data_IF_645706011124
#
_entry.id   IF_645706011124
#
_cell.length_a   1.000
_cell.length_b   1.000
_cell.length_c   1.000
_cell.angle_alpha   90.00
_cell.angle_beta   90.00
_cell.angle_gamma   90.00
#
_symmetry.space_group_name_H-M   'P 1'
#
loop_
_entity.id
_entity.type
_entity.pdbx_description
1 polymer ?
#
# COMPACT_ATOMS: atom_id res chain seq x y z
N UNK A 1 -24.88 40.14 22.88
CA UNK A 1 -25.28 38.82 22.37
C UNK A 1 -23.51 38.53 22.03
N UNK A 2 -22.75 37.61 22.50
CA UNK A 2 -21.36 37.64 22.14
C UNK A 2 -21.35 36.35 20.56
N UNK A 3 -20.95 36.66 19.54
CA UNK A 3 -20.99 35.41 18.34
C UNK A 3 -19.90 34.41 19.05
N UNK A 4 -20.21 33.76 19.60
CA UNK A 4 -19.57 32.34 19.48
C UNK A 4 -18.94 32.09 17.96
N UNK A 5 -18.09 32.16 18.09
CA UNK A 5 -17.14 31.56 16.93
C UNK A 5 -16.85 30.09 17.41
N UNK A 6 -17.62 29.22 17.37
CA UNK A 6 -17.24 27.56 17.49
C UNK A 6 -16.74 27.36 16.14
N UNK A 7 -15.50 27.51 15.97
CA UNK A 7 -13.79 26.89 15.08
C UNK A 7 -13.76 25.73 16.12
N UNK A 8 -14.92 24.55 15.85
CA UNK A 8 -14.67 23.39 16.53
C UNK A 8 -13.84 22.80 16.38
N UNK A 9 -12.00 23.50 16.26
CA UNK A 9 -10.94 22.61 15.76
C UNK A 9 -10.81 21.51 16.89
N UNK A 10 -11.16 20.56 16.55
CA UNK A 10 -10.85 18.75 16.85
C UNK A 10 -9.67 19.19 16.76
N UNK A 11 -8.81 19.01 18.34
CA UNK A 11 -7.43 19.15 18.18
C UNK A 11 -7.35 17.33 17.84
N UNK A 12 -7.09 17.19 16.79
CA UNK A 12 -6.21 15.81 15.79
C UNK A 12 -5.44 14.81 17.03
N UNK A 13 -5.79 14.04 17.38
CA UNK A 13 -4.67 13.56 18.19
C UNK A 13 -3.69 13.18 17.10
N UNK A 14 -2.25 13.25 18.12
CA UNK A 14 -0.83 13.74 17.78
C UNK A 14 -0.99 14.01 16.31
N UNK A 15 -1.27 15.75 15.86
CA UNK A 15 -1.17 16.54 14.41
C UNK A 15 0.07 16.14 14.19
N UNK A 16 1.43 16.12 14.58
CA UNK A 16 2.18 16.19 13.89
C UNK A 16 3.44 14.79 14.08
N UNK A 17 2.63 13.45 14.05
CA UNK A 17 2.90 12.07 13.87
C UNK A 17 3.19 11.76 12.83
N UNK A 18 5.13 11.64 12.32
CA UNK A 18 5.52 11.20 10.90
C UNK A 18 5.50 10.03 10.70
N UNK A 19 5.74 8.69 11.35
CA UNK A 19 5.46 7.89 11.77
C UNK A 19 4.42 6.69 12.51
N UNK A 20 3.80 5.84 11.88
CA UNK A 20 3.31 5.10 12.76
C UNK A 20 3.24 3.67 12.44
N UNK A 21 3.35 2.83 12.73
CA UNK A 21 3.45 1.26 13.02
C UNK A 21 2.28 0.95 13.70
N UNK A 22 1.24 0.25 13.40
CA UNK A 22 0.47 -0.71 13.48
C UNK A 22 0.51 -2.25 13.78
N UNK A 23 0.81 -2.69 14.96
CA UNK A 23 0.98 -4.56 15.29
C UNK A 23 -0.44 -4.27 15.64
N UNK A 24 -1.07 -6.03 15.71
CA UNK A 24 -2.00 -6.72 16.48
C UNK A 24 -3.46 -5.65 16.61
N UNK A 25 -3.45 -5.24 15.96
CA UNK A 25 -4.41 -3.81 16.27
C UNK A 25 -6.01 -4.18 14.94
N UNK A 26 -6.94 -4.80 15.96
CA UNK A 26 -7.99 -4.98 14.72
C UNK A 26 -8.08 -3.83 14.05
N UNK A 27 -9.13 -4.10 12.87
CA UNK A 27 -9.41 -3.18 11.43
C UNK A 27 -10.02 -1.85 11.93
N UNK A 28 -11.42 -2.12 13.28
CA UNK A 28 -11.71 -1.28 13.47
C UNK A 28 -10.81 -0.34 14.29
N UNK A 29 -10.32 -1.09 14.96
CA UNK A 29 -9.40 -0.01 15.98
C UNK A 29 -8.47 0.42 15.26
N UNK A 30 -7.79 0.35 14.11
CA UNK A 30 -6.58 0.54 13.34
C UNK A 30 -7.60 1.85 12.51
N UNK A 31 -8.92 1.92 11.83
CA UNK A 31 -9.21 2.90 11.32
C UNK A 31 -9.86 4.08 12.61
N UNK A 32 -10.42 3.52 13.53
CA UNK A 32 -10.56 4.60 14.38
C UNK A 32 -9.58 5.80 14.40
N UNK A 33 -8.23 4.78 15.02
CA UNK A 33 -7.03 5.60 15.20
C UNK A 33 -6.61 6.26 13.86
N UNK A 34 -6.74 5.56 12.67
CA UNK A 34 -6.17 6.48 11.38
C UNK A 34 -6.81 7.85 11.28
N UNK A 35 -8.49 7.62 11.48
CA UNK A 35 -8.91 8.80 11.35
C UNK A 35 -9.50 9.99 12.35
N UNK A 36 -8.30 9.68 13.43
CA UNK A 36 -8.24 10.68 14.46
C UNK A 36 -6.60 11.23 14.08
N UNK A 37 -5.69 10.70 13.64
CA UNK A 37 -4.92 11.41 13.23
C UNK A 37 -4.13 12.38 12.59
N UNK A 38 -3.47 13.47 12.24
CA UNK A 38 -3.20 14.24 11.97
C UNK A 38 -2.84 14.47 10.25
N UNK A 39 -2.47 15.17 9.39
CA UNK A 39 -2.39 15.07 7.79
C UNK A 39 -0.84 14.74 7.92
N UNK A 40 0.07 14.61 8.97
CA UNK A 40 1.58 15.02 9.00
C UNK A 40 2.20 13.58 8.96
N UNK A 41 1.54 12.31 8.57
CA UNK A 41 2.03 11.18 8.63
C UNK A 41 2.44 10.61 7.44
N UNK A 42 3.86 10.14 7.06
CA UNK A 42 4.97 10.16 5.86
C UNK A 42 5.04 9.06 6.60
N UNK A 43 4.87 7.80 6.95
CA UNK A 43 5.13 6.02 6.78
C UNK A 43 3.90 5.47 7.82
N UNK A 44 4.11 4.78 7.03
CA UNK A 44 2.60 3.81 7.95
C UNK A 44 3.09 2.55 7.18
N UNK A 45 3.26 1.62 8.74
CA UNK A 45 3.65 -0.26 8.80
C UNK A 45 2.43 -0.48 9.26
N UNK A 46 1.81 -1.36 8.27
CA UNK A 46 0.85 -2.54 8.87
C UNK A 46 1.07 -4.03 8.49
N UNK A 47 0.10 -4.98 9.42
CA UNK A 47 0.09 -6.05 9.13
C UNK A 47 -0.55 -6.51 8.34
N UNK A 48 -0.40 -7.61 7.20
CA UNK A 48 -1.70 -7.63 6.32
C UNK A 48 -1.08 -8.88 5.52
N UNK A 49 -2.75 -9.83 6.00
CA UNK A 49 -3.98 -9.65 6.42
C UNK A 49 -3.75 -9.21 7.73
N UNK A 50 -4.51 -8.75 8.62
CA UNK A 50 -4.81 -8.74 9.98
C UNK A 50 -5.13 -9.62 10.77
N UNK A 51 -4.13 -10.61 10.72
CA UNK A 51 -4.85 -12.28 11.94
C UNK A 51 -4.21 -12.16 13.16
N UNK A 52 -4.66 -12.88 13.90
CA UNK A 52 -6.39 -13.43 13.87
C UNK A 52 -7.19 -12.29 14.61
N UNK A 53 -8.76 -12.32 14.12
CA UNK A 53 -9.53 -11.38 14.29
C UNK A 53 -9.35 -11.27 16.57
N UNK A 54 -9.21 -10.02 16.85
CA UNK A 54 -9.19 -9.59 18.31
C UNK A 54 -10.28 -9.98 18.43
N UNK A 55 -10.31 -11.34 19.48
CA UNK A 55 -11.39 -12.07 19.74
C UNK A 55 -12.71 -11.33 20.29
N UNK A 56 -13.96 -11.21 19.44
CA UNK A 56 -14.53 -10.37 20.26
C UNK A 56 -15.54 -11.05 21.12
N UNK A 57 -15.05 -9.75 22.16
CA UNK A 57 -15.98 -9.75 23.15
C UNK A 57 -17.37 -9.52 23.21
N UNK A 58 -17.93 -10.62 23.18
CA UNK A 58 -19.56 -10.79 23.01
C UNK A 58 -19.91 -9.69 23.81
N UNK A 59 -20.00 -8.87 22.63
CA UNK A 59 -21.36 -7.23 22.72
C UNK A 59 -22.74 -7.93 21.77
N UNK A 60 -23.74 -7.67 22.55
CA UNK A 60 -24.84 -7.90 21.49
C UNK A 60 -24.92 -6.94 20.28
N UNK A 61 -25.21 -8.08 19.49
CA UNK A 61 -25.76 -7.57 18.19
C UNK A 61 -26.37 -6.79 17.60
N UNK A 62 -25.26 -5.85 16.79
CA UNK A 62 -25.97 -4.95 16.31
C UNK A 62 -25.69 -5.30 14.58
N UNK A 63 -26.37 -5.31 13.64
CA UNK A 63 -26.20 -5.41 12.80
C UNK A 63 -25.43 -4.76 11.90
N UNK A 64 -23.68 -5.17 11.91
CA UNK A 64 -23.03 -3.91 11.34
C UNK A 64 -22.81 -4.63 10.06
N UNK A 65 -22.60 -4.01 9.33
CA UNK A 65 -22.07 -4.22 7.67
C UNK A 65 -20.60 -4.94 8.30
N UNK A 66 -20.33 -5.86 7.41
CA UNK A 66 -19.07 -6.27 7.37
C UNK A 66 -17.69 -5.68 7.71
N UNK A 67 -17.05 -5.28 8.26
CA UNK A 67 -16.12 -4.01 8.45
C UNK A 67 -15.01 -4.19 6.83
N UNK A 68 -15.21 -3.19 6.12
CA UNK A 68 -14.65 -3.36 5.24
C UNK A 68 -12.89 -3.17 5.70
N UNK A 69 -12.14 -4.48 5.00
CA UNK A 69 -10.89 -4.72 5.47
C UNK A 69 -9.95 -3.53 4.65
N UNK A 70 -10.54 -2.74 3.80
CA UNK A 70 -9.09 -2.08 3.20
C UNK A 70 -9.41 -0.42 4.19
N UNK A 71 -8.07 -0.14 4.31
CA UNK A 71 -7.75 0.98 4.58
C UNK A 71 -8.07 2.76 4.12
N UNK A 72 -8.80 3.36 4.33
CA UNK A 72 -8.91 4.86 3.66
C UNK A 72 -7.49 5.55 4.47
N UNK A 73 -6.83 5.95 3.06
CA UNK A 73 -5.48 6.88 3.49
C UNK A 73 -5.41 7.99 2.59
N UNK A 74 -6.62 8.32 2.10
CA UNK A 74 -7.03 9.68 1.45
C UNK A 74 -6.41 11.25 2.28
N UNK A 75 -6.73 10.52 3.72
CA UNK A 75 -6.63 11.95 4.69
C UNK A 75 -5.03 12.28 4.95
N UNK A 76 -3.65 11.50 4.51
CA UNK A 76 -2.67 12.03 4.70
C UNK A 76 -1.94 11.89 3.35
N UNK A 77 -2.09 13.18 2.79
CA UNK A 77 -1.50 13.47 1.94
C UNK A 77 -0.01 13.68 2.27
N UNK A 78 0.92 13.69 2.89
CA UNK A 78 2.19 13.27 3.21
C UNK A 78 2.70 12.04 2.96
N UNK A 79 1.76 10.76 3.06
CA UNK A 79 2.13 9.81 3.09
C UNK A 79 3.05 9.10 2.03
N UNK A 80 4.23 9.39 2.12
CA UNK A 80 5.18 8.66 0.76
C UNK A 80 5.73 6.96 0.91
N UNK A 81 5.48 6.59 1.64
CA UNK A 81 5.55 5.32 2.81
C UNK A 81 4.52 4.66 3.11
N UNK A 82 4.33 3.33 2.36
CA UNK A 82 3.77 2.40 2.72
C UNK A 82 3.97 1.36 2.84
N UNK A 83 3.83 0.74 4.46
CA UNK A 83 4.90 -0.96 4.59
C UNK A 83 3.77 -1.77 5.16
N UNK A 84 3.64 -2.75 4.27
CA UNK A 84 2.70 -3.68 4.14
C UNK A 84 3.29 -5.31 4.67
N UNK A 85 3.59 -5.47 6.33
CA UNK A 85 4.48 -6.37 6.73
C UNK A 85 3.38 -7.61 6.26
N UNK A 86 3.66 -8.40 5.55
CA UNK A 86 3.14 -9.39 4.65
C UNK A 86 3.00 -10.84 5.52
N UNK A 87 1.53 -10.82 6.19
CA UNK A 87 1.29 -12.99 6.87
C UNK A 87 0.27 -13.55 5.87
N UNK A 88 0.66 -14.85 6.04
CA UNK A 88 0.04 -15.63 4.97
C UNK A 88 -2.06 -15.59 5.01
N UNK A 89 -2.17 -15.63 3.90
CA UNK A 89 -3.24 -15.28 3.45
C UNK A 89 -4.13 -16.30 3.81
N UNK A 90 -5.12 -16.29 4.83
CA UNK A 90 -6.14 -16.90 5.21
C UNK A 90 -7.21 -17.14 4.37
N UNK A 91 -7.86 -15.91 3.51
CA UNK A 91 -8.85 -15.77 2.61
C UNK A 91 -7.63 -14.50 1.00
N UNK A 92 -7.37 -15.37 0.24
CA UNK A 92 -6.75 -14.74 -0.62
C UNK A 92 -7.24 -13.49 -1.65
N UNK A 93 -8.54 -14.33 -1.52
CA UNK A 93 -9.72 -13.42 -2.78
C UNK A 93 -9.69 -11.93 -2.17
N UNK A 94 -10.78 -12.15 -0.89
CA UNK A 94 -10.74 -10.72 0.23
C UNK A 94 -9.56 -10.33 0.57
N UNK A 95 -9.02 -10.78 0.45
CA UNK A 95 -7.00 -10.08 0.90
C UNK A 95 -6.47 -9.50 0.09
N UNK A 96 -6.87 -9.82 -1.08
CA UNK A 96 -5.91 -9.03 -2.46
C UNK A 96 -7.28 -7.79 -2.56
N UNK A 97 -8.24 -7.42 -2.29
CA UNK A 97 -9.33 -7.42 -2.62
C UNK A 97 -8.94 -5.93 -1.41
N UNK A 98 -8.91 -6.03 -0.44
CA UNK A 98 -8.62 -5.28 0.24
C UNK A 98 -6.87 -4.32 0.34
N UNK A 99 -6.15 -4.99 -0.41
CA UNK A 99 -4.99 -4.54 -0.88
C UNK A 99 -5.05 -3.49 -1.85
N UNK A 100 -6.37 -3.74 -2.81
CA UNK A 100 -6.27 -3.40 -3.72
C UNK A 100 -6.78 -1.57 -3.21
N UNK A 101 -8.13 -1.33 -2.62
CA UNK A 101 -8.54 -0.61 -2.29
C UNK A 101 -7.97 -0.10 -1.62
N UNK A 102 -7.21 -0.15 -0.20
CA UNK A 102 -5.96 0.35 0.17
C UNK A 102 -4.95 1.12 -0.64
N UNK A 103 -4.26 0.43 -1.59
CA UNK A 103 -3.63 0.93 -2.47
C UNK A 103 -4.37 2.31 -3.14
N UNK A 104 -5.34 2.18 -3.88
CA UNK A 104 -5.82 2.87 -4.27
C UNK A 104 -6.73 4.16 -3.74
N UNK A 105 -6.57 3.90 -2.17
CA UNK A 105 -7.19 4.93 -1.47
C UNK A 105 -5.59 6.10 -1.37
N UNK A 106 -4.71 5.33 -0.74
CA UNK A 106 -3.26 5.60 -0.67
C UNK A 106 -2.93 6.59 -1.65
N UNK A 107 -2.75 5.96 -2.98
CA UNK A 107 -2.82 6.54 -4.30
C UNK A 107 -3.59 7.58 -4.91
N UNK A 108 -4.63 7.84 -4.18
CA UNK A 108 -5.40 8.64 -4.86
C UNK A 108 -5.14 10.56 -3.56
N UNK A 109 -4.51 9.56 -2.49
CA UNK A 109 -4.25 11.18 -1.65
C UNK A 109 -3.15 11.33 -2.34
N UNK A 110 -2.44 12.06 -2.84
CA UNK A 110 -1.65 12.50 -4.15
C UNK A 110 -2.20 13.84 -5.07
N UNK A 111 -3.46 12.85 -5.54
CA UNK A 111 -3.77 13.58 -6.87
C UNK A 111 -5.19 15.14 -6.06
N UNK A 112 -5.82 14.82 -4.75
CA UNK A 112 -6.74 15.65 -4.28
C UNK A 112 -6.10 16.66 -3.17
N UNK A 113 -4.95 17.00 -2.72
CA UNK A 113 -4.67 17.40 -2.10
C UNK A 113 -3.22 18.24 -2.38
N UNK A 114 -2.66 19.75 -1.63
CA UNK A 114 -1.64 20.68 -1.78
C UNK A 114 -0.57 19.60 -0.94
N UNK A 115 -0.42 18.47 -1.14
CA UNK A 115 0.77 18.10 -0.39
C UNK A 115 2.18 17.73 -1.39
N UNK A 116 3.38 18.21 -1.70
CA UNK A 116 4.27 18.48 -2.39
C UNK A 116 5.34 17.23 -2.95
N UNK A 117 4.37 15.85 -2.49
CA UNK A 117 5.26 14.97 -2.77
C UNK A 117 4.75 14.38 -4.40
N UNK A 118 5.62 14.42 -5.25
CA UNK A 118 5.68 14.18 -6.50
C UNK A 118 5.41 12.47 -6.37
N UNK A 119 4.42 12.13 -7.39
CA UNK A 119 4.01 10.28 -6.85
C UNK A 119 5.29 9.58 -7.16
N UNK A 120 6.28 9.73 -8.39
CA UNK A 120 7.62 9.28 -8.00
C UNK A 120 7.96 9.39 -6.87
N UNK A 121 7.81 9.91 -5.90
CA UNK A 121 9.12 9.95 -5.09
C UNK A 121 7.94 8.78 -3.97
N UNK A 122 6.99 8.00 -3.87
CA UNK A 122 5.99 7.54 -2.82
C UNK A 122 6.94 5.40 -3.40
N UNK A 123 6.96 5.17 -2.30
CA UNK A 123 7.37 3.72 -2.05
C UNK A 123 6.70 2.97 -1.39
N UNK A 124 6.10 1.53 -1.92
CA UNK A 124 5.10 0.45 -1.04
C UNK A 124 6.23 -0.48 -0.84
N UNK A 125 6.36 -1.09 0.16
CA UNK A 125 7.25 -1.49 1.04
C UNK A 125 6.38 -3.11 1.38
N UNK A 126 7.12 -4.22 0.40
CA UNK A 126 6.65 -5.21 0.72
C UNK A 126 7.39 -6.23 1.72
N UNK A 127 7.22 -6.55 3.34
CA UNK A 127 8.23 -7.62 3.83
C UNK A 127 7.51 -8.43 4.36
N UNK A 128 8.10 -9.46 4.49
CA UNK A 128 7.53 -10.70 5.67
C UNK A 128 6.93 -10.10 7.11
N UNK A 129 5.67 -10.22 7.38
CA UNK A 129 5.40 -9.87 8.77
C UNK A 129 6.58 -10.93 9.99
N UNK A 130 6.81 -11.71 9.53
CA UNK A 130 8.12 -12.91 9.93
C UNK A 130 8.62 -13.50 9.63
N UNK A 131 10.31 -13.62 9.39
CA UNK A 131 11.43 -14.59 8.52
C UNK A 131 10.48 -15.86 8.96
N UNK A 132 10.18 -16.42 9.88
CA UNK A 132 9.91 -17.22 10.11
C UNK A 132 8.36 -18.48 9.63
N UNK A 133 7.75 -16.99 9.46
CA UNK A 133 6.64 -17.69 8.66
C UNK A 133 6.47 -18.11 7.33
N UNK A 134 7.45 -17.96 6.75
CA UNK A 134 7.59 -18.38 5.41
C UNK A 134 8.91 -19.18 5.01
N UNK A 135 8.75 -20.13 3.98
CA UNK A 135 10.16 -20.54 3.06
C UNK A 135 9.91 -19.11 2.07
N UNK A 136 11.30 -19.13 1.54
CA UNK A 136 11.29 -18.53 0.18
C UNK A 136 10.32 -18.84 -0.58
N UNK A 137 10.22 -20.09 -1.37
CA UNK A 137 9.10 -20.16 -2.53
C UNK A 137 7.47 -20.09 -2.03
N UNK A 138 7.63 -20.21 -0.45
CA UNK A 138 6.32 -19.76 -0.22
C UNK A 138 5.78 -18.34 -0.35
N UNK A 139 7.05 -17.58 -0.11
CA UNK A 139 6.80 -15.49 0.13
C UNK A 139 6.83 -15.74 -1.34
N UNK A 140 7.33 -16.08 -2.52
CA UNK A 140 7.20 -15.91 -3.63
C UNK A 140 5.64 -16.22 -4.04
N UNK A 141 5.29 -17.75 -3.93
CA UNK A 141 4.24 -18.12 -4.20
C UNK A 141 3.51 -16.85 -3.74
N UNK A 142 3.36 -16.33 -2.81
CA UNK A 142 2.42 -15.10 -2.10
C UNK A 142 2.38 -14.16 -2.94
N UNK A 143 3.92 -13.59 -3.24
CA UNK A 143 3.98 -12.04 -4.41
C UNK A 143 3.26 -12.52 -5.66
N UNK A 144 3.41 -13.53 -6.15
CA UNK A 144 2.68 -13.75 -7.18
C UNK A 144 1.30 -13.32 -7.95
N UNK A 145 0.25 -13.65 -6.63
CA UNK A 145 -0.86 -13.20 -6.69
C UNK A 145 -0.77 -11.83 -6.58
N UNK A 146 -0.01 -11.20 -5.33
CA UNK A 146 -0.14 -9.70 -4.98
C UNK A 146 0.75 -8.65 -6.29
N UNK A 147 1.24 -9.38 -6.97
CA UNK A 147 1.72 -8.77 -8.46
C UNK A 147 1.03 -8.04 -9.53
N UNK A 148 -0.02 -8.34 -9.93
CA UNK A 148 -0.67 -7.90 -10.82
C UNK A 148 -1.86 -6.92 -9.92
N UNK A 149 -2.35 -7.10 -9.06
CA UNK A 149 -2.69 -5.60 -7.87
C UNK A 149 -1.89 -5.00 -7.65
N UNK A 150 -1.11 -5.03 -7.19
CA UNK A 150 0.45 -3.65 -7.20
C UNK A 150 0.16 -3.10 -8.11
N UNK A 151 0.85 -3.91 -9.44
CA UNK A 151 0.96 -3.54 -10.73
C UNK A 151 -0.07 -2.29 -11.39
N UNK A 152 -1.29 -3.15 -11.25
CA UNK A 152 -2.58 -2.38 -11.61
C UNK A 152 -2.88 -1.09 -11.22
N UNK A 153 -2.39 -0.56 -9.78
CA UNK A 153 -2.35 0.39 -9.00
C UNK A 153 -1.44 1.66 -8.79
N UNK A 154 -0.02 0.95 -8.73
CA UNK A 154 0.96 1.88 -9.20
C UNK A 154 1.42 2.21 -10.31
N UNK A 155 1.08 1.31 -11.17
CA UNK A 155 1.46 1.40 -12.84
C UNK A 155 0.74 1.91 -14.35
N UNK A 156 -0.61 2.90 -13.61
CA UNK A 156 -1.88 3.30 -14.14
C UNK A 156 -1.51 3.97 -15.60
N UNK A 157 -1.83 3.81 -16.56
CA UNK A 157 -1.65 4.60 -17.27
C UNK A 157 -2.13 6.08 -17.27
N UNK A 158 -2.40 7.35 -17.13
CA UNK A 158 -3.00 8.18 -16.80
C UNK A 158 -4.09 8.42 -18.18
N UNK A 159 -4.31 7.70 -18.85
CA UNK A 159 -5.68 7.59 -19.93
C UNK A 159 -7.08 7.36 -19.29
N UNK A 160 -7.44 8.44 -18.03
CA UNK A 160 -8.70 8.65 -17.88
C UNK A 160 -9.21 9.80 -17.79
N UNK A 161 -9.15 10.60 -19.25
CA UNK A 161 -9.99 11.88 -19.53
C UNK A 161 -9.74 12.39 -20.94
N UNK A 162 -10.80 11.62 -21.79
CA UNK A 162 -10.95 12.30 -23.02
C UNK A 162 -10.82 11.68 -24.34
N UNK A 163 -10.88 10.24 -24.06
CA UNK A 163 -11.05 9.43 -25.35
C UNK A 163 -12.64 9.19 -25.92
N UNK A 164 -13.30 10.41 -25.97
CA UNK A 164 -14.61 10.65 -27.16
C UNK A 164 -13.85 11.38 -28.22
N UNK A 165 -12.92 11.03 -28.92
CA UNK A 165 -12.99 11.69 -30.14
C UNK A 165 -12.53 10.64 -31.30
N UNK A 166 -13.05 10.82 -32.45
CA UNK A 166 -12.59 9.75 -33.86
C UNK A 166 -11.92 9.01 -34.01
N UNK A 167 -11.79 7.71 -34.10
CA UNK A 167 -10.87 6.64 -34.94
C UNK A 167 -11.03 7.01 -36.42
N UNK A 168 -10.08 7.85 -36.32
CA UNK A 168 -9.58 8.16 -38.11
C UNK A 168 -8.09 9.06 -37.71
N UNK A 169 -6.91 8.41 -38.15
CA UNK A 169 -5.92 8.21 -38.66
C UNK A 169 -4.82 7.46 -38.47
N UNK A 170 -4.62 6.43 -39.07
CA UNK A 170 -3.12 5.90 -38.92
C UNK A 170 -2.09 6.89 -38.58
N UNK A 171 -1.45 7.25 -37.32
CA UNK A 171 -0.08 7.77 -37.29
C UNK A 171 0.85 6.75 -36.66
N UNK A 172 1.92 6.57 -37.08
CA UNK A 172 3.15 5.87 -36.55
C UNK A 172 3.26 6.76 -35.23
N UNK A 173 2.90 6.96 -34.20
CA UNK A 173 3.55 8.02 -32.84
C UNK A 173 4.43 6.78 -32.88
N UNK A 174 5.52 6.81 -32.69
CA UNK A 174 6.96 7.12 -31.98
C UNK A 174 6.94 7.77 -30.23
N UNK A 175 5.72 7.16 -30.00
CA UNK A 175 5.79 8.34 -28.25
C UNK A 175 7.01 7.27 -27.87
N UNK A 176 7.37 8.23 -27.36
CA UNK A 176 8.67 7.71 -26.20
C UNK A 176 6.99 7.47 -24.79
N UNK A 177 7.27 5.86 -24.77
CA UNK A 177 7.36 5.65 -23.99
C UNK A 177 6.84 5.96 -22.48
N UNK A 178 6.15 6.67 -22.14
CA UNK A 178 6.71 7.59 -20.87
C UNK A 178 6.13 5.90 -19.44
N UNK A 179 7.20 6.28 -18.31
CA UNK A 179 7.05 5.83 -17.16
C UNK A 179 5.45 5.80 -16.49
N UNK A 180 4.88 4.51 -16.39
CA UNK A 180 3.29 4.79 -16.28
C UNK A 180 3.33 4.66 -14.78
N UNK A 181 4.34 4.22 -13.96
CA UNK A 181 3.95 3.51 -12.93
C UNK A 181 4.36 5.27 -11.61
N UNK A 182 3.28 5.09 -10.85
CA UNK A 182 3.19 6.57 -10.24
C UNK A 182 3.69 6.22 -8.98
N UNK A 183 4.43 5.53 -8.50
CA UNK A 183 5.01 5.06 -7.37
C UNK A 183 6.23 3.82 -7.82
N UNK A 184 6.89 3.60 -6.97
CA UNK A 184 8.48 2.48 -6.81
C UNK A 184 7.31 0.88 -5.99
N UNK A 185 8.40 0.08 -5.61
CA UNK A 185 7.85 -0.71 -5.17
C UNK A 185 9.59 -1.50 -4.22
N UNK A 186 9.09 -1.85 -2.96
CA UNK A 186 10.73 -2.32 -2.16
C UNK A 186 10.20 -3.55 -1.95
N UNK A 187 10.73 -4.82 -1.84
CA UNK A 187 10.77 -5.94 -1.48
C UNK A 187 12.33 -5.99 -1.05
N UNK A 188 11.70 -6.04 0.41
CA UNK A 188 13.17 -6.03 1.62
C UNK A 188 12.84 -7.22 2.76
N UNK A 189 13.58 -7.12 3.40
CA UNK A 189 13.73 -8.21 4.82
C UNK A 189 13.32 -9.95 4.42
N UNK A 190 14.23 -10.24 3.35
CA UNK A 190 13.47 -11.63 2.49
C UNK A 190 14.82 -12.79 3.22
N UNK A 191 15.43 -12.59 4.37
CA UNK A 191 16.64 -13.10 5.35
C UNK A 191 16.96 -14.25 4.79
N UNK A 192 18.37 -14.30 3.98
CA UNK A 192 18.18 -15.41 3.17
C UNK A 192 20.19 -15.22 2.92
N UNK A 193 20.88 -16.45 2.68
CA UNK A 193 22.38 -16.75 2.38
C UNK A 193 23.03 -15.60 1.02
N UNK A 194 23.79 -14.93 1.27
CA UNK A 194 23.95 -14.59 0.08
C UNK A 194 24.09 -14.75 -0.94
N UNK A 195 24.47 -16.06 -1.08
CA UNK A 195 24.36 -16.95 -3.03
C UNK A 195 22.99 -16.86 -3.22
N UNK A 196 22.27 -16.45 -2.49
CA UNK A 196 20.23 -15.95 -3.29
C UNK A 196 19.83 -14.92 -3.30
N UNK A 197 20.83 -14.13 -3.88
CA UNK A 197 20.50 -12.93 -3.79
C UNK A 197 20.27 -12.31 -5.31
N UNK A 198 20.73 -13.09 -6.55
CA UNK A 198 20.10 -13.32 -7.26
C UNK A 198 18.94 -14.17 -7.95
N UNK A 199 18.63 -15.07 -7.07
CA UNK A 199 18.07 -15.86 -7.21
C UNK A 199 16.51 -15.04 -6.38
N UNK A 200 16.32 -14.02 -5.40
CA UNK A 200 15.18 -13.44 -4.89
C UNK A 200 15.39 -11.75 -6.03
N UNK A 201 15.93 -11.54 -6.54
CA UNK A 201 16.07 -10.26 -7.50
C UNK A 201 15.33 -11.34 -8.77
N UNK A 202 15.42 -12.57 -9.13
CA UNK A 202 14.89 -13.06 -10.80
C UNK A 202 13.42 -13.15 -10.23
N UNK A 203 13.20 -14.07 -8.81
CA UNK A 203 11.49 -14.35 -8.53
C UNK A 203 11.09 -13.69 -8.04
N UNK A 204 11.27 -12.44 -7.72
CA UNK A 204 10.32 -10.83 -7.52
C UNK A 204 10.34 -10.89 -8.88
N UNK A 205 11.16 -10.72 -9.27
CA UNK A 205 11.26 -9.67 -10.90
C UNK A 205 10.54 -10.44 -11.82
N UNK A 206 9.45 -11.77 -11.64
CA UNK A 206 8.78 -12.58 -12.43
C UNK A 206 7.49 -11.95 -11.96
N UNK A 207 7.24 -11.88 -10.37
CA UNK A 207 6.12 -11.19 -9.79
C UNK A 207 5.65 -9.92 -9.89
N UNK A 208 6.73 -9.03 -10.78
CA UNK A 208 6.57 -7.73 -10.72
C UNK A 208 7.17 -7.12 -11.99
N UNK A 209 6.69 -7.67 -13.21
CA UNK A 209 7.38 -7.17 -14.69
C UNK A 209 7.47 -5.94 -14.83
N UNK A 210 6.25 -5.17 -15.26
CA UNK A 210 6.14 -3.79 -15.27
C UNK A 210 6.57 -3.34 -14.38
N UNK A 211 6.90 -3.19 -12.76
CA UNK A 211 7.63 -1.99 -12.55
C UNK A 211 9.26 -2.58 -12.44
N UNK A 212 9.59 -3.76 -12.87
CA UNK A 212 10.95 -4.03 -13.47
C UNK A 212 11.25 -3.10 -14.47
N UNK A 213 10.54 -3.78 -15.61
CA UNK A 213 10.30 -2.71 -17.02
C UNK A 213 10.93 -1.00 -16.87
N UNK A 214 10.08 -0.46 -16.33
CA UNK A 214 10.08 0.67 -16.00
C UNK A 214 11.50 1.09 -14.38
N UNK A 215 11.80 0.32 -14.03
CA UNK A 215 13.12 0.62 -12.65
C UNK A 215 12.34 1.24 -11.27
N UNK A 216 11.22 0.32 -11.43
CA UNK A 216 10.74 1.14 -10.11
C UNK A 216 10.65 -0.36 -9.23
N UNK A 217 10.70 -1.32 -9.77
CA UNK A 217 11.10 -2.29 -8.30
C UNK A 217 12.53 -2.23 -7.73
N UNK A 218 12.95 -2.01 -6.39
CA UNK A 218 13.71 -2.51 -5.81
C UNK A 218 14.08 -3.77 -5.04
N UNK A 219 15.28 -4.63 -5.04
CA UNK A 219 14.90 -6.08 -4.01
C UNK A 219 16.35 -5.91 -2.89
N UNK A 220 15.92 -6.06 -1.44
CA UNK A 220 17.03 -6.07 -0.46
C UNK A 220 16.90 -6.91 0.12
N UNK A 221 17.44 -7.76 -0.20
CA UNK A 221 17.68 -9.36 0.68
C UNK A 221 18.54 -8.95 1.85
N UNK A 222 17.72 -9.01 3.07
CA UNK A 222 18.40 -8.77 4.25
C UNK A 222 19.39 -10.01 4.62
N UNK A 223 20.43 -10.04 4.78
CA UNK A 223 21.70 -11.14 5.39
C UNK A 223 21.78 -11.01 6.64
N UNK A 224 21.27 -12.38 7.31
CA UNK A 224 21.74 -12.36 8.68
C UNK A 224 23.04 -12.70 9.36
N UNK A 225 23.84 -11.61 9.21
CA UNK A 225 24.71 -11.28 9.82
C UNK A 225 25.75 -10.20 9.61
N UNK A 226 25.35 -9.14 10.07
CA UNK A 226 26.21 -8.17 10.72
C UNK A 226 25.45 -7.70 12.50
#
# INVERSE_FOLDING_TARGET
MAKRSSHDSRKMFLPNLEFLTCYDMDEQGRQRLLSALGPSLQRLAIVFPNNPPAVQKEHPHVEQEAPSLALNLRSFPWLGDLVCLLAPFSQPDQTLDSLRHTLVSWMASSDDVVGDLSPSQRLLYLVPASRSLFKREDYVALLCPIGPVVEAVLCRNGTAEGDLQDQTSGDTDDRLEVDPCRAGLVVQDLGDRLEWVDWWRQAVAECFPTLLRWKRLYVYPTHAGE
#
